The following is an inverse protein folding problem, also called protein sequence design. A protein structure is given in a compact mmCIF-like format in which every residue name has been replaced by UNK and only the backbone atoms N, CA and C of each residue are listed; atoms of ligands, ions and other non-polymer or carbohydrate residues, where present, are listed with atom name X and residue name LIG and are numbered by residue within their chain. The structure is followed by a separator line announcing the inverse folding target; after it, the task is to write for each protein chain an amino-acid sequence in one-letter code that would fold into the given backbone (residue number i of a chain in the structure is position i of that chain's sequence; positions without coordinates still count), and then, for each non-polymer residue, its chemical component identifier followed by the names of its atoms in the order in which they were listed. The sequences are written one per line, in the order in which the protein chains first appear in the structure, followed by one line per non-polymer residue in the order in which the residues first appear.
data_IF_034395968386
#
_entry.id   IF_034395968386
#
_cell.length_a   1.000
_cell.length_b   1.000
_cell.length_c   1.000
_cell.angle_alpha   90.00
_cell.angle_beta   90.00
_cell.angle_gamma   90.00
#
_symmetry.space_group_name_H-M   'P 1'
#
loop_
_entity.id
_entity.type
_entity.pdbx_description
1 polymer ?
#
# COMPACT_ATOMS: atom_id res chain seq x y z
N UNK A 1 0.32 -0.07 16.67
CA UNK A 1 0.79 -0.24 15.33
C UNK A 1 0.84 0.94 14.69
N UNK A 2 1.70 1.37 13.84
CA UNK A 2 1.48 2.18 12.62
C UNK A 2 1.59 1.57 11.03
N UNK A 3 0.19 1.95 10.63
CA UNK A 3 0.42 1.99 9.33
C UNK A 3 1.17 3.14 8.53
N UNK A 4 1.95 3.00 7.18
CA UNK A 4 2.09 4.14 6.44
C UNK A 4 1.96 4.06 4.87
N UNK A 5 1.28 4.70 4.66
CA UNK A 5 1.24 4.57 2.85
C UNK A 5 1.86 5.39 2.17
N UNK A 6 3.01 4.68 1.17
CA UNK A 6 4.04 5.33 0.11
C UNK A 6 3.11 5.16 -1.38
N UNK A 7 4.02 5.67 -2.10
CA UNK A 7 3.82 5.61 -3.72
C UNK A 7 5.53 6.13 -4.13
N UNK A 8 5.69 5.16 -5.30
CA UNK A 8 6.53 5.93 -6.52
C UNK A 8 5.69 6.12 -7.33
N UNK A 9 6.63 7.33 -8.73
CA UNK A 9 6.35 7.85 -9.75
C UNK A 9 7.12 7.31 -10.14
N UNK A 10 6.16 7.45 -11.84
CA UNK A 10 7.17 6.87 -13.04
C UNK A 10 8.17 7.88 -12.91
N UNK A 11 9.61 6.80 -12.58
CA UNK A 11 11.18 6.94 -12.78
C UNK A 11 11.51 6.44 -13.89
N UNK A 12 13.36 6.87 -14.70
CA UNK A 12 13.82 6.17 -15.79
C UNK A 12 15.08 6.68 -15.25
N UNK A 13 15.89 5.44 -15.33
CA UNK A 13 17.40 5.89 -16.15
C UNK A 13 17.96 4.75 -16.76
N UNK A 14 18.40 5.95 -17.97
CA UNK A 14 18.57 5.02 -18.64
C UNK A 14 17.70 4.32 -19.71
N UNK A 15 17.58 3.06 -19.60
CA UNK A 15 16.87 2.29 -20.48
C UNK A 15 15.97 1.55 -19.52
N UNK A 16 16.53 1.66 -18.24
CA UNK A 16 15.21 1.19 -16.86
C UNK A 16 13.96 2.22 -16.49
N UNK A 17 13.01 1.56 -16.66
CA UNK A 17 11.70 2.30 -16.25
C UNK A 17 11.25 1.20 -14.63
N UNK A 18 11.18 2.44 -13.77
CA UNK A 18 10.41 1.80 -12.62
C UNK A 18 8.76 2.44 -12.69
N UNK A 19 8.23 1.62 -12.86
CA UNK A 19 6.18 2.06 -12.64
C UNK A 19 6.24 2.58 -11.41
N UNK A 20 4.76 3.63 -12.22
CA UNK A 20 4.50 3.79 -10.51
C UNK A 20 4.21 2.69 -9.34
N UNK A 21 4.24 2.56 -8.32
CA UNK A 21 3.90 1.81 -7.01
C UNK A 21 3.32 2.29 -6.08
N UNK A 22 2.43 1.56 -5.10
CA UNK A 22 1.94 1.87 -3.84
C UNK A 22 2.53 0.31 -3.11
N UNK A 23 2.67 0.91 -1.49
CA UNK A 23 2.99 -0.03 -0.93
C UNK A 23 2.46 0.71 0.37
N UNK A 24 2.45 -0.18 1.38
CA UNK A 24 2.87 0.52 2.70
C UNK A 24 3.73 -0.14 3.69
N UNK A 25 4.04 0.42 4.88
CA UNK A 25 5.05 0.00 5.68
C UNK A 25 4.05 -0.13 7.20
N UNK A 26 4.27 -1.17 7.61
CA UNK A 26 3.67 -1.11 9.61
C UNK A 26 5.23 -1.65 10.32
N UNK A 27 4.83 -0.72 11.21
CA UNK A 27 5.71 -0.14 12.50
C UNK A 27 5.33 -0.33 13.56
N UNK A 28 6.33 -0.56 14.90
CA UNK A 28 5.29 -0.52 16.60
C UNK A 28 5.78 -1.78 16.77
N UNK A 29 4.55 -2.37 17.74
CA UNK A 29 4.75 -3.20 18.85
C UNK A 29 3.05 -3.38 19.03
N UNK A 30 3.05 -5.17 18.72
CA UNK A 30 1.39 -5.27 19.27
C UNK A 30 0.81 -5.30 20.14
N UNK A 31 0.31 -5.73 20.83
CA UNK A 31 -0.93 -5.74 21.91
C UNK A 31 0.15 -6.83 23.21
N UNK A 32 0.76 -8.34 22.44
CA UNK A 32 1.32 -8.98 23.01
C UNK A 32 2.48 -8.91 22.95
N UNK A 33 2.98 -7.40 22.87
CA UNK A 33 4.71 -7.19 23.07
C UNK A 33 5.98 -7.65 21.81
N UNK A 34 5.17 -8.08 20.23
CA UNK A 34 5.75 -8.53 19.26
C UNK A 34 6.35 -7.36 18.77
N UNK A 35 7.55 -6.64 18.80
CA UNK A 35 7.95 -5.75 17.28
C UNK A 35 7.37 -6.43 16.22
N UNK A 36 7.30 -5.17 15.38
CA UNK A 36 6.89 -5.56 14.07
C UNK A 36 7.53 -3.68 13.46
N UNK A 37 8.47 -4.58 12.16
CA UNK A 37 8.71 -3.88 11.47
C UNK A 37 8.93 -4.44 9.92
N UNK A 38 7.40 -4.22 8.77
CA UNK A 38 7.02 -5.08 7.76
C UNK A 38 6.98 -3.88 6.55
N UNK A 39 6.95 -4.64 5.63
CA UNK A 39 6.38 -3.45 4.81
C UNK A 39 5.36 -4.28 3.41
N UNK A 40 4.63 -4.32 2.62
CA UNK A 40 4.27 -5.03 1.85
C UNK A 40 3.79 -4.01 0.43
N UNK A 41 4.09 -4.48 -0.59
CA UNK A 41 3.46 -4.02 -2.11
C UNK A 41 2.91 -5.20 -2.66
N UNK A 42 2.55 -5.22 -3.98
CA UNK A 42 1.94 -6.21 -4.89
C UNK A 42 2.34 -5.51 -6.19
N UNK A 43 2.68 -6.90 -7.17
CA UNK A 43 3.69 -5.98 -7.94
C UNK A 43 3.48 -7.26 -8.98
N UNK A 44 3.88 -7.20 -10.44
CA UNK A 44 4.20 -7.99 -11.37
C UNK A 44 5.58 -8.64 -11.10
N UNK A 45 6.02 -10.30 -11.14
CA UNK A 45 6.83 -10.78 -10.87
C UNK A 45 8.06 -10.72 -11.87
N UNK A 46 7.73 -10.26 -13.33
CA UNK A 46 8.31 -9.51 -14.30
C UNK A 46 7.55 -8.75 -14.84
N UNK A 47 8.69 -7.31 -15.09
CA UNK A 47 7.87 -5.86 -16.03
C UNK A 47 8.41 -6.62 -17.39
N UNK A 48 6.87 -7.04 -18.01
CA UNK A 48 7.73 -7.28 -19.45
C UNK A 48 6.40 -6.61 -20.50
N UNK A 49 6.39 -6.02 -21.83
CA UNK A 49 5.49 -5.32 -22.61
C UNK A 49 4.36 -5.95 -22.44
N UNK A 50 3.78 -7.64 -22.09
CA UNK A 50 3.16 -8.37 -22.14
C UNK A 50 2.00 -7.77 -20.90
N UNK A 51 2.42 -7.33 -19.99
CA UNK A 51 1.65 -6.80 -18.82
C UNK A 51 0.79 -5.56 -19.37
N UNK A 52 0.43 -5.00 -20.66
CA UNK A 52 -0.07 -3.96 -20.70
C UNK A 52 -1.39 -4.82 -21.53
N UNK A 53 -1.48 -5.79 -21.90
CA UNK A 53 -2.11 -6.70 -23.36
C UNK A 53 -2.50 -7.92 -22.58
N UNK A 54 -2.01 -8.27 -20.87
CA UNK A 54 -2.58 -9.48 -20.49
C UNK A 54 -2.31 -9.57 -19.00
N UNK A 55 -2.94 -10.67 -18.35
CA UNK A 55 -2.52 -10.74 -16.63
C UNK A 55 -1.40 -11.51 -16.79
N UNK A 56 -0.44 -11.03 -15.97
CA UNK A 56 1.12 -11.79 -15.81
C UNK A 56 1.18 -12.56 -13.87
N UNK A 57 2.17 -13.12 -14.21
CA UNK A 57 2.30 -13.69 -12.90
C UNK A 57 2.90 -12.43 -11.31
N UNK A 58 1.75 -12.39 -10.43
CA UNK A 58 2.17 -11.69 -9.49
C UNK A 58 2.55 -11.81 -8.26
N UNK A 59 2.91 -10.94 -7.56
CA UNK A 59 3.41 -11.47 -6.38
C UNK A 59 3.66 -10.16 -5.17
N UNK A 60 3.24 -10.78 -3.69
CA UNK A 60 3.56 -9.74 -2.75
C UNK A 60 4.92 -9.30 -2.46
N UNK A 61 5.38 -8.24 -2.64
CA UNK A 61 7.07 -8.09 -2.48
C UNK A 61 7.01 -7.29 -1.10
N UNK A 62 8.02 -7.59 -0.70
CA UNK A 62 9.25 -6.24 0.44
C UNK A 62 10.32 -6.21 -0.53
N UNK A 63 10.29 -4.47 -0.32
CA UNK A 63 11.55 -3.73 -0.46
C UNK A 63 12.34 -3.60 0.60
N UNK A 64 13.70 -2.88 0.65
CA UNK A 64 14.39 -2.68 1.54
C UNK A 64 14.43 -1.25 1.72
N UNK A 65 15.20 -1.02 2.81
CA UNK A 65 14.79 0.44 3.66
C UNK A 65 15.16 1.89 2.31
N UNK A 66 16.04 1.17 1.69
CA UNK A 66 16.29 2.38 0.73
C UNK A 66 15.53 3.15 -0.52
N UNK A 67 14.38 1.97 -0.74
CA UNK A 67 13.09 2.03 -1.44
C UNK A 67 12.38 2.72 -0.98
N UNK A 68 11.70 2.66 0.80
CA UNK A 68 11.02 3.15 1.39
C UNK A 68 11.45 4.76 1.64
N UNK A 69 13.07 4.85 1.57
CA UNK A 69 12.97 6.32 2.18
C UNK A 69 13.49 7.17 0.62
N UNK A 70 13.07 6.93 -0.29
CA UNK A 70 12.80 7.31 -2.06
C UNK A 70 11.63 7.20 -2.08
N UNK A 71 10.69 6.54 -1.48
CA UNK A 71 9.37 6.45 -1.58
C UNK A 71 8.29 8.09 -1.16
N UNK A 72 7.35 8.36 -1.90
CA UNK A 72 6.68 9.93 -1.30
C UNK A 72 5.47 9.37 -0.11
N UNK A 73 5.93 9.60 1.16
CA UNK A 73 4.93 9.03 2.42
C UNK A 73 3.28 9.70 2.29
N UNK A 74 2.88 9.17 2.10
CA UNK A 74 0.70 10.24 1.84
C UNK A 74 0.43 10.48 3.40
N UNK A 75 0.30 9.04 3.85
CA UNK A 75 -0.54 9.01 4.81
C UNK A 75 -0.22 7.90 6.19
N UNK A 76 -0.31 8.52 7.54
CA UNK A 76 -0.48 6.98 8.81
C UNK A 76 -1.19 7.18 9.66
N UNK A 77 -1.77 5.73 10.13
CA UNK A 77 -2.89 5.78 10.72
C UNK A 77 -2.07 5.01 11.63
N UNK A 78 -2.28 4.94 12.73
CA UNK A 78 -2.51 4.16 14.30
C UNK A 78 -3.28 3.02 14.25
N UNK A 79 -3.21 2.33 14.11
CA UNK A 79 -3.91 0.69 14.08
C UNK A 79 -4.51 0.34 15.03
N UNK A 80 -6.07 -0.11 15.56
CA UNK A 80 -6.34 -1.16 16.29
C UNK A 80 -5.95 -2.80 16.23
N UNK A 81 -5.88 -3.40 16.68
CA UNK A 81 -5.49 -4.87 17.02
C UNK A 81 -6.34 -5.56 15.55
N UNK A 82 -7.80 -5.05 15.40
CA UNK A 82 -8.80 -5.73 14.93
C UNK A 82 -8.22 -5.04 13.58
N UNK A 83 -8.03 -3.97 13.38
CA UNK A 83 -7.63 -3.36 11.88
C UNK A 83 -6.22 -4.10 11.55
N UNK A 84 -5.08 -4.08 12.06
CA UNK A 84 -4.30 -4.83 11.96
C UNK A 84 -4.37 -6.18 11.58
N UNK A 85 -5.29 -6.89 12.24
CA UNK A 85 -5.20 -8.64 11.76
C UNK A 85 -6.15 -8.18 10.55
N UNK A 86 -7.07 -7.05 10.25
CA UNK A 86 -7.55 -6.80 9.04
C UNK A 86 -6.91 -7.43 7.87
N UNK A 87 -5.91 -5.94 7.94
CA UNK A 87 -4.49 -5.38 6.85
C UNK A 87 -3.96 -6.94 6.61
N UNK A 88 -3.35 -7.90 7.90
CA UNK A 88 -2.92 -8.96 6.91
C UNK A 88 -3.33 -10.26 6.66
N UNK A 89 -5.23 -10.09 6.95
CA UNK A 89 -5.78 -11.07 6.41
C UNK A 89 -5.64 -10.56 4.84
N UNK A 90 -6.15 -9.30 4.43
CA UNK A 90 -6.13 -8.79 3.04
C UNK A 90 -4.39 -9.35 2.33
N UNK A 91 -3.48 -8.86 3.11
CA UNK A 91 -2.35 -9.65 2.41
C UNK A 91 -1.99 -10.92 2.07
N UNK A 92 -2.47 -11.59 3.21
CA UNK A 92 -2.60 -13.38 2.95
C UNK A 92 -3.20 -13.58 1.42
N UNK A 93 -4.58 -13.17 1.41
CA UNK A 93 -5.26 -13.59 0.53
C UNK A 93 -5.15 -13.30 -0.97
N UNK A 94 -4.03 -12.12 -0.88
CA UNK A 94 -3.20 -11.59 -2.24
C UNK A 94 -1.89 -12.57 -2.35
N UNK A 95 -1.21 -12.90 -1.53
CA UNK A 95 -0.08 -14.03 -1.44
C UNK A 95 -0.60 -15.05 -1.93
N UNK A 96 -1.77 -15.51 -1.57
CA UNK A 96 -2.53 -16.64 -2.10
C UNK A 96 -3.15 -17.11 -3.35
N UNK A 97 -3.25 -15.51 -4.38
CA UNK A 97 -4.14 -15.47 -5.43
C UNK A 97 -3.38 -16.53 -6.37
N UNK A 98 -4.73 -17.11 -7.18
CA UNK A 98 -4.21 -18.17 -8.60
C UNK A 98 -3.20 -17.42 -9.40
N UNK A 99 -2.63 -17.60 -10.45
CA UNK A 99 -1.67 -17.22 -11.10
C UNK A 99 -1.93 -17.19 -12.70
N UNK A 100 -2.13 -16.63 -13.60
CA UNK A 100 -1.70 -15.13 -13.31
C UNK A 100 -2.60 -14.12 -12.65
N UNK A 101 -1.89 -13.41 -11.38
CA UNK A 101 -2.69 -12.68 -10.67
C UNK A 101 -2.42 -11.28 -11.21
N UNK A 102 -1.49 -10.97 -11.52
CA UNK A 102 -1.45 -9.44 -11.49
C UNK A 102 -2.15 -8.73 -13.43
N UNK A 103 -2.76 -7.90 -12.95
CA UNK A 103 -3.38 -7.06 -14.11
C UNK A 103 -3.37 -5.21 -13.75
N UNK A 104 -2.81 -4.66 -14.90
CA UNK A 104 -2.76 -3.33 -14.69
C UNK A 104 -4.48 -2.44 -14.53
N UNK A 105 -5.38 -3.18 -14.82
CA UNK A 105 -6.68 -2.28 -14.82
C UNK A 105 -7.52 -2.81 -13.64
N UNK A 106 -7.15 -4.32 -13.27
CA UNK A 106 -8.59 -4.79 -12.35
C UNK A 106 -7.41 -5.83 -10.95
N UNK A 107 -6.30 -5.64 -11.13
CA UNK A 107 -5.43 -6.68 -9.77
C UNK A 107 -4.32 -6.43 -9.54
N UNK A 108 -3.86 -5.23 -9.42
CA UNK A 108 -2.44 -4.19 -9.61
C UNK A 108 -2.26 -3.73 -7.91
N UNK A 109 -1.40 -2.63 -7.96
CA UNK A 109 -0.87 -2.14 -6.82
C UNK A 109 -1.87 -1.26 -5.99
N UNK A 110 -2.55 -0.77 -6.81
CA UNK A 110 -3.36 0.24 -6.21
C UNK A 110 -4.34 -0.05 -6.23
N UNK A 111 -5.07 -1.40 -6.15
CA UNK A 111 -6.37 -2.16 -6.26
C UNK A 111 -6.23 -2.74 -4.91
N UNK A 112 -4.69 -3.25 -4.75
CA UNK A 112 -4.15 -3.87 -3.41
C UNK A 112 -4.28 -2.97 -2.05
N UNK A 113 -3.71 -1.82 -2.28
CA UNK A 113 -3.89 -0.67 -1.47
C UNK A 113 -5.23 -0.16 -0.80
N UNK A 114 -6.10 -0.07 -1.90
CA UNK A 114 -7.34 0.31 -1.79
C UNK A 114 -7.80 -0.53 -0.54
N UNK A 115 -7.81 -1.79 -1.31
CA UNK A 115 -8.25 -3.30 -0.10
C UNK A 115 -7.55 -2.90 1.57
N UNK A 116 -6.59 -3.07 1.41
CA UNK A 116 -5.67 -2.51 2.86
C UNK A 116 -6.23 -1.32 2.97
N UNK A 117 -6.08 -0.01 2.84
CA UNK A 117 -6.88 1.30 3.48
C UNK A 117 -8.54 0.75 3.61
N UNK A 118 -9.17 0.05 3.37
CA UNK A 118 -10.91 -0.10 3.71
C UNK A 118 -9.86 -1.13 4.88
N UNK A 119 -9.24 -1.71 4.87
CA UNK A 119 -9.25 -2.87 5.99
C UNK A 119 -8.56 -2.09 7.21
N UNK A 120 -8.12 -0.76 7.58
CA UNK A 120 -7.71 0.33 7.79
C UNK A 120 -8.42 0.84 8.56
N UNK A 121 -10.12 1.02 8.19
CA UNK A 121 -10.82 1.80 8.48
C UNK A 121 -10.88 3.02 7.60
N UNK A 122 -9.89 3.70 6.42
CA UNK A 122 -9.97 4.58 5.66
C UNK A 122 -11.16 4.69 4.59
N UNK A 123 -11.63 5.56 4.45
CA UNK A 123 -13.05 6.01 3.26
C UNK A 123 -11.78 6.34 1.83
N UNK A 124 -11.86 5.60 0.87
CA UNK A 124 -11.46 5.49 -0.55
C UNK A 124 -12.48 6.09 -1.33
N UNK A 125 -11.61 6.73 -2.78
CA UNK A 125 -12.61 6.81 -3.87
C UNK A 125 -12.68 5.76 -4.83
N UNK A 126 -13.45 5.75 -5.86
CA UNK A 126 -13.94 4.21 -6.70
C UNK A 126 -13.00 4.75 -8.17
N UNK A 127 -13.21 6.35 -8.43
CA UNK A 127 -12.84 6.43 -9.54
C UNK A 127 -11.98 5.50 -10.07
N UNK A 128 -12.22 5.62 -11.33
CA UNK A 128 -11.52 4.97 -12.61
C UNK A 128 -10.14 5.44 -12.64
N UNK A 129 -9.92 6.63 -12.81
CA UNK A 129 -8.19 7.01 -12.71
C UNK A 129 -7.47 6.88 -11.93
N UNK A 130 -7.99 6.12 -11.16
CA UNK A 130 -6.83 6.17 -9.73
C UNK A 130 -6.18 4.89 -9.90
N UNK A 131 -6.73 3.66 -10.87
CA UNK A 131 -6.24 2.31 -11.19
C UNK A 131 -4.79 2.49 -11.51
N UNK A 132 -4.26 3.37 -12.38
CA UNK A 132 -2.92 3.18 -12.49
C UNK A 132 -2.27 4.82 -12.32
N UNK A 133 -2.72 5.13 -11.12
CA UNK A 133 -2.05 6.66 -10.82
C UNK A 133 -1.92 6.39 -8.96
N UNK A 134 -1.08 5.58 -8.23
CA UNK A 134 -1.07 5.80 -7.15
C UNK A 134 -0.68 6.96 -6.15
N UNK A 135 -0.08 7.42 -6.78
CA UNK A 135 -0.11 8.59 -6.25
C UNK A 135 -1.47 9.65 -6.19
N UNK A 136 -2.08 9.82 -6.91
CA UNK A 136 -2.93 10.66 -6.78
C UNK A 136 -4.19 9.69 -6.16
N UNK A 137 -4.29 8.71 -6.13
CA UNK A 137 -5.01 7.67 -5.38
C UNK A 137 -4.99 7.91 -3.62
N UNK A 138 -3.53 8.05 -2.95
CA UNK A 138 -3.36 7.47 -1.67
C UNK A 138 -3.55 9.60 -1.78
N UNK A 139 -3.56 10.43 -2.53
CA UNK A 139 -3.51 11.89 -2.29
C UNK A 139 -5.07 11.94 -2.11
N UNK A 140 -5.92 11.36 -2.73
CA UNK A 140 -7.44 11.59 -2.39
C UNK A 140 -7.53 10.46 -1.15
N UNK A 141 -7.29 9.63 -1.47
CA UNK A 141 -7.24 8.90 0.49
C UNK A 141 -7.16 9.74 1.52
N UNK A 142 -5.96 10.07 1.32
CA UNK A 142 -5.56 11.34 2.92
C UNK A 142 -6.39 12.31 2.93
N UNK A 143 -6.78 13.02 2.21
CA UNK A 143 -7.49 13.90 1.62
C UNK A 143 -9.34 13.69 2.43
N UNK A 144 -9.49 12.95 2.00
CA UNK A 144 -11.19 12.10 1.96
C UNK A 144 -11.05 11.95 3.95
N UNK A 145 -9.92 11.26 4.77
CA UNK A 145 -9.51 10.88 6.03
C UNK A 145 -8.92 12.24 6.83
N UNK A 146 -8.83 12.97 6.25
CA UNK A 146 -7.98 14.20 6.61
C UNK A 146 -8.54 14.57 8.49
N UNK A 147 -9.60 14.49 8.96
CA UNK A 147 -10.43 14.76 10.14
C UNK A 147 -9.68 13.19 11.09
N UNK A 148 -9.77 12.02 10.28
CA UNK A 148 -9.32 10.74 11.20
C UNK A 148 -7.99 10.59 11.46
N UNK A 149 -6.96 11.09 10.35
CA UNK A 149 -5.88 11.08 10.37
C UNK A 149 -5.44 12.67 11.62
N UNK A 150 -6.39 13.70 11.76
CA UNK A 150 -5.71 14.98 12.69
C UNK A 150 -6.04 13.92 14.07
N UNK A 151 -7.32 13.52 14.21
CA UNK A 151 -7.76 12.63 15.46
C UNK A 151 -6.41 11.78 16.02
N UNK A 152 -5.98 10.91 15.11
CA UNK A 152 -5.05 9.83 15.07
C UNK A 152 -3.73 10.44 16.03
N UNK A 153 -3.45 11.44 15.38
CA UNK A 153 -2.10 12.78 15.40
C UNK A 153 -2.14 13.03 17.16
N UNK A 154 -3.34 13.70 17.46
CA UNK A 154 -3.58 14.29 18.69
C UNK A 154 -3.14 13.17 19.85
N UNK A 155 -3.79 11.76 19.47
CA UNK A 155 -4.43 10.87 20.97
C UNK A 155 -2.37 10.01 20.29
N UNK A 156 -1.55 10.35 19.41
CA UNK A 156 -0.34 9.84 19.39
C UNK A 156 0.81 10.84 20.52
N UNK A 157 0.23 12.05 20.07
CA UNK A 157 1.08 13.17 21.05
C UNK A 157 0.64 13.36 22.39
N UNK A 158 -0.20 12.60 22.68
CA UNK A 158 -0.77 12.83 24.11
C UNK A 158 -0.36 11.35 25.05
N UNK A 159 0.07 10.55 24.33
CA UNK A 159 0.69 9.82 25.24
C UNK A 159 2.16 10.06 26.19
N UNK A 160 2.07 9.93 27.29
CA UNK A 160 3.13 10.34 27.87
C UNK A 160 4.59 9.59 27.68
#
# INVERSE_FOLDING_TARGET
MTITFYSHHLSSDGLNINFPHAFFTLTGTTSDGKPVKANYGFTAVSVTPAILWSRVDGEMASTGDGYIAEGKPHLSLVLSDAQYGAVLQVTRTWASWPQPSYDLDTHNCVTFIKEIALASGLSVGNDKKFVRDPDAFLSDVAIRNAALLAQSRTMQTAAP
#
